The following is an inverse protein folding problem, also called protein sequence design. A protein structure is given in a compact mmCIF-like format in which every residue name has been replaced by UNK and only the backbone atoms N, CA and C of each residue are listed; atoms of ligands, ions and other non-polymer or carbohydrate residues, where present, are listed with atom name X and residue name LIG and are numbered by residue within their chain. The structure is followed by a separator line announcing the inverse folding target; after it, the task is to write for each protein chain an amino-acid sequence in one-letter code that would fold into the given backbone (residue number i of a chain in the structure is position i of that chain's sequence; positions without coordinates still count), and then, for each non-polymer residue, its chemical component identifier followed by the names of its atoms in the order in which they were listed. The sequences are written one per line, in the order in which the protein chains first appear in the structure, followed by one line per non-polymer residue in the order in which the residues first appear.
data_IF_536959655834
#
_entry.id   IF_536959655834
#
_cell.length_a   1.000
_cell.length_b   1.000
_cell.length_c   1.000
_cell.angle_alpha   90.00
_cell.angle_beta   90.00
_cell.angle_gamma   90.00
#
_symmetry.space_group_name_H-M   'P 1'
#
loop_
_entity.id
_entity.type
_entity.pdbx_description
1 polymer ?
#
# COMPACT_ATOMS: atom_id res chain seq x y z
N UNK A 1 -24.37 33.68 -3.21
CA UNK A 1 -23.54 32.19 -2.69
C UNK A 1 -22.13 33.06 -1.90
N UNK A 2 -22.64 32.45 -0.34
CA UNK A 2 -21.21 32.84 0.01
C UNK A 2 -20.20 31.77 0.36
N UNK A 3 -19.27 31.62 -0.44
CA UNK A 3 -18.01 31.29 -0.26
C UNK A 3 -17.11 31.81 0.80
N UNK A 4 -17.60 31.31 2.21
CA UNK A 4 -17.30 32.11 3.27
C UNK A 4 -15.65 31.59 3.27
N UNK A 5 -14.46 32.98 3.04
CA UNK A 5 -13.29 32.28 2.57
C UNK A 5 -12.67 31.85 3.93
N UNK A 6 -12.24 30.23 3.57
CA UNK A 6 -11.63 29.55 4.60
C UNK A 6 -10.44 30.63 5.38
N UNK A 7 -10.64 30.27 6.54
CA UNK A 7 -8.90 30.85 7.33
C UNK A 7 -7.61 30.80 6.50
N UNK A 8 -6.88 31.83 5.91
CA UNK A 8 -5.59 31.79 5.82
C UNK A 8 -4.65 30.38 6.12
N UNK A 9 -3.74 29.69 5.70
CA UNK A 9 -3.45 28.29 6.07
C UNK A 9 -2.65 28.92 7.37
N UNK A 10 -3.09 28.61 8.48
CA UNK A 10 -2.39 28.30 9.55
C UNK A 10 -0.79 27.31 9.76
N UNK A 11 0.04 28.08 9.28
CA UNK A 11 1.23 26.48 8.97
C UNK A 11 1.86 26.44 10.00
N UNK A 12 1.25 27.05 11.19
CA UNK A 12 1.53 26.73 13.01
C UNK A 12 1.36 25.36 13.50
N UNK A 13 0.09 24.62 12.61
CA UNK A 13 0.27 22.80 13.53
C UNK A 13 1.59 22.70 13.14
N UNK A 14 1.76 21.60 14.47
CA UNK A 14 2.89 20.79 14.73
C UNK A 14 2.98 19.17 14.28
N UNK A 15 3.72 18.55 14.19
CA UNK A 15 3.38 17.03 14.15
C UNK A 15 2.82 16.56 14.77
N UNK A 16 2.57 16.82 15.91
CA UNK A 16 1.58 15.85 16.61
C UNK A 16 0.11 16.54 16.37
N UNK A 17 -0.08 17.80 16.30
CA UNK A 17 -1.21 18.28 15.48
C UNK A 17 -1.64 17.73 14.24
N UNK A 18 -0.77 17.81 13.56
CA UNK A 18 -1.60 17.15 12.09
C UNK A 18 -1.36 15.26 12.41
N UNK A 19 -1.02 14.96 13.10
CA UNK A 19 -0.96 13.14 13.46
C UNK A 19 -2.55 12.97 13.96
N UNK A 20 -2.53 13.82 15.03
CA UNK A 20 -4.16 13.82 15.80
C UNK A 20 -5.38 14.14 15.00
N UNK A 21 -4.86 14.79 14.28
CA UNK A 21 -6.04 15.25 13.20
C UNK A 21 -6.11 14.28 11.83
N UNK A 22 -5.12 13.05 11.61
CA UNK A 22 -5.40 12.36 10.74
C UNK A 22 -5.92 11.24 11.60
N UNK A 23 -5.75 11.01 12.63
CA UNK A 23 -6.46 9.83 13.41
C UNK A 23 -7.99 10.46 14.04
N UNK A 24 -8.23 11.68 13.87
CA UNK A 24 -9.61 11.86 14.51
C UNK A 24 -10.67 11.40 12.91
N UNK A 25 -9.99 12.14 11.78
CA UNK A 25 -10.20 11.98 10.49
C UNK A 25 -10.74 10.13 9.80
N UNK A 26 -9.68 9.38 9.89
CA UNK A 26 -10.12 8.02 10.03
C UNK A 26 -10.96 7.65 10.95
N UNK A 27 -11.49 7.97 12.03
CA UNK A 27 -12.96 8.05 12.80
C UNK A 27 -13.96 8.27 12.47
N UNK A 28 -14.31 9.37 11.47
CA UNK A 28 -14.80 9.95 11.17
C UNK A 28 -14.81 10.17 9.61
N UNK A 29 -15.55 11.75 9.21
CA UNK A 29 -15.26 11.98 7.68
C UNK A 29 -13.96 13.02 7.12
N UNK A 30 -13.28 13.12 6.52
CA UNK A 30 -12.18 14.20 6.40
C UNK A 30 -12.74 15.56 5.75
N UNK A 31 -14.44 15.49 5.53
CA UNK A 31 -14.80 16.60 4.78
C UNK A 31 -15.34 18.22 6.88
N UNK A 32 -15.79 16.84 7.22
CA UNK A 32 -16.10 17.11 8.60
C UNK A 32 -14.73 17.68 9.36
N UNK A 33 -13.73 16.85 9.75
CA UNK A 33 -12.58 17.03 10.50
C UNK A 33 -11.49 18.58 10.46
N UNK A 34 -12.05 18.24 7.90
CA UNK A 34 -11.43 19.67 8.13
C UNK A 34 -12.06 20.72 8.77
N UNK A 35 -13.33 20.86 8.67
CA UNK A 35 -14.20 21.69 9.33
C UNK A 35 -13.66 22.17 10.39
N UNK A 36 -13.65 21.41 11.57
CA UNK A 36 -13.47 21.49 12.83
C UNK A 36 -12.07 21.90 12.99
N UNK A 37 -11.15 21.59 12.17
CA UNK A 37 -9.49 21.82 12.73
C UNK A 37 -8.82 23.03 11.97
N UNK A 38 -10.20 23.89 10.86
CA UNK A 38 -10.23 24.74 10.21
C UNK A 38 -8.72 24.56 8.98
N UNK A 39 -8.84 23.57 8.72
CA UNK A 39 -7.90 22.35 7.83
C UNK A 39 -8.42 22.70 6.43
N UNK A 40 -7.61 22.32 4.97
CA UNK A 40 -8.41 21.77 3.78
C UNK A 40 -8.73 20.57 4.24
N UNK A 41 -9.56 19.76 3.13
CA UNK A 41 -9.36 18.53 2.96
C UNK A 41 -8.29 17.52 2.36
N UNK A 42 -7.74 18.50 1.05
CA UNK A 42 -6.24 18.36 0.49
C UNK A 42 -5.45 18.11 1.43
N UNK A 43 -5.15 19.26 2.90
CA UNK A 43 -4.21 18.97 3.35
C UNK A 43 -3.91 17.51 4.44
N UNK A 44 -5.17 17.18 4.75
CA UNK A 44 -5.58 15.70 5.41
C UNK A 44 -5.00 14.80 4.47
N UNK A 45 -5.34 14.41 3.43
CA UNK A 45 -5.59 14.00 2.33
C UNK A 45 -3.77 13.80 2.19
N UNK A 46 -3.15 14.63 1.83
CA UNK A 46 -1.44 15.22 1.49
C UNK A 46 -0.38 14.10 3.14
N UNK A 47 -1.25 14.49 4.28
CA UNK A 47 -0.32 13.88 5.69
C UNK A 47 -0.66 12.98 5.69
N UNK A 48 -1.98 12.04 5.43
CA UNK A 48 -2.38 10.79 5.35
C UNK A 48 -1.19 10.32 4.15
N UNK A 49 -0.54 10.46 3.25
CA UNK A 49 -0.05 10.29 1.96
C UNK A 49 1.31 10.23 3.02
N UNK A 50 1.98 11.15 3.93
CA UNK A 50 3.20 11.34 3.98
C UNK A 50 3.20 10.50 5.88
N UNK A 51 2.16 9.68 6.08
CA UNK A 51 1.93 9.77 7.06
C UNK A 51 2.95 8.92 8.33
N UNK A 52 3.75 7.94 7.62
CA UNK A 52 5.16 7.78 7.82
C UNK A 52 5.98 8.36 8.79
N UNK A 53 6.78 9.61 7.64
CA UNK A 53 6.91 10.95 7.57
C UNK A 53 7.11 11.70 8.84
N UNK A 54 5.64 11.85 9.01
CA UNK A 54 5.14 12.36 10.09
C UNK A 54 5.25 12.09 11.38
N UNK A 55 5.08 10.61 11.64
CA UNK A 55 5.39 9.58 12.65
C UNK A 55 7.30 9.18 12.72
N UNK A 56 7.50 9.62 11.89
CA UNK A 56 9.47 9.49 12.61
C UNK A 56 9.61 10.77 12.73
N UNK A 57 9.03 12.02 12.18
CA UNK A 57 9.51 13.21 13.04
C UNK A 57 8.95 13.34 14.15
N UNK A 58 7.65 13.08 14.68
CA UNK A 58 6.86 13.03 16.45
C UNK A 58 7.97 12.19 17.19
N UNK A 59 8.59 10.90 16.49
CA UNK A 59 9.29 10.56 17.42
C UNK A 59 10.90 10.17 16.69
N UNK A 60 11.49 11.13 17.36
CA UNK A 60 13.17 10.98 16.55
C UNK A 60 13.66 9.72 17.44
N UNK A 61 13.78 8.52 16.39
CA UNK A 61 14.48 8.20 17.13
C UNK A 61 15.54 7.67 17.89
N UNK A 62 15.32 7.56 19.19
CA UNK A 62 16.58 7.15 19.81
C UNK A 62 16.80 5.55 19.75
N UNK A 63 17.72 5.32 18.19
CA UNK A 63 18.26 4.13 18.20
C UNK A 63 17.17 3.34 17.59
N UNK A 64 17.53 2.87 16.58
CA UNK A 64 17.42 1.97 15.39
C UNK A 64 17.59 2.13 14.23
N UNK A 65 18.68 1.20 13.89
CA UNK A 65 19.27 1.11 12.28
C UNK A 65 18.43 0.67 10.88
N UNK A 66 19.53 1.24 10.12
CA UNK A 66 18.68 0.79 8.73
C UNK A 66 17.91 -0.54 8.47
N UNK A 67 17.15 -1.17 8.30
CA UNK A 67 16.98 -1.50 7.01
C UNK A 67 17.25 -1.65 5.88
N UNK A 68 18.58 -2.51 5.52
CA UNK A 68 19.07 -2.44 4.09
C UNK A 68 18.36 -2.98 3.19
N UNK A 69 17.38 -2.54 2.46
CA UNK A 69 16.75 -2.45 1.15
C UNK A 69 17.58 -3.34 0.41
N UNK A 70 17.62 -4.96 0.30
CA UNK A 70 18.29 -5.86 -0.23
C UNK A 70 17.63 -5.44 -1.59
N UNK A 71 18.26 -4.91 -2.18
CA UNK A 71 17.61 -4.58 -4.09
C UNK A 71 18.10 -6.40 -4.09
N UNK A 72 17.47 -6.98 -4.54
CA UNK A 72 17.60 -8.16 -4.71
C UNK A 72 16.63 -7.90 -6.47
N UNK A 73 17.24 -7.04 -6.64
CA UNK A 73 17.45 -7.16 -8.80
C UNK A 73 17.89 -8.76 -9.38
N UNK A 74 16.81 -9.54 -9.10
CA UNK A 74 16.76 -10.61 -9.66
C UNK A 74 16.16 -10.84 -11.41
N UNK A 75 16.82 -9.96 -12.18
CA UNK A 75 16.76 -10.31 -13.35
C UNK A 75 17.69 -10.97 -14.00
N UNK A 76 18.01 -12.00 -14.54
CA UNK A 76 18.99 -12.49 -15.07
C UNK A 76 19.95 -13.87 -14.24
N UNK A 77 19.34 -14.76 -14.16
CA UNK A 77 19.82 -15.97 -14.41
C UNK A 77 18.67 -17.32 -13.86
N UNK A 78 18.20 -18.10 -14.11
CA UNK A 78 18.61 -19.17 -15.72
C UNK A 78 17.68 -19.47 -16.20
N UNK A 79 17.94 -19.19 -17.55
CA UNK A 79 17.36 -20.05 -18.72
C UNK A 79 18.34 -21.76 -18.48
N UNK A 80 17.70 -23.01 -18.78
CA UNK A 80 17.49 -24.17 -18.57
C UNK A 80 16.99 -24.76 -16.97
N UNK A 81 15.64 -25.44 -17.08
CA UNK A 81 14.91 -25.97 -16.08
C UNK A 81 13.54 -26.60 -16.83
N UNK A 82 12.38 -26.00 -17.82
CA UNK A 82 11.71 -26.14 -17.86
C UNK A 82 11.76 -27.91 -18.73
N UNK A 83 12.11 -28.68 -18.52
CA UNK A 83 12.00 -30.21 -19.03
C UNK A 83 12.49 -31.03 -17.71
N UNK A 84 11.53 -31.51 -16.65
CA UNK A 84 11.66 -32.66 -16.02
C UNK A 84 10.54 -32.45 -14.94
N UNK A 85 8.88 -31.94 -15.44
CA UNK A 85 7.56 -32.34 -15.02
C UNK A 85 6.73 -31.98 -15.89
N UNK A 86 6.66 -32.64 -16.96
CA UNK A 86 5.52 -32.94 -18.34
C UNK A 86 5.72 -34.59 -17.95
N UNK A 87 6.43 -35.07 -17.32
CA UNK A 87 6.39 -36.79 -17.25
C UNK A 87 5.33 -37.47 -16.40
N UNK A 88 4.73 -37.19 -15.57
CA UNK A 88 4.07 -37.53 -14.29
C UNK A 88 3.04 -37.71 -15.02
N UNK A 89 2.25 -37.31 -16.11
CA UNK A 89 0.68 -37.33 -16.32
C UNK A 89 0.73 -38.16 -18.07
N UNK A 90 1.59 -39.23 -18.11
CA UNK A 90 1.92 -40.12 -19.10
C UNK A 90 1.19 -41.15 -18.39
N UNK A 91 -0.84 -41.58 -18.11
CA UNK A 91 -1.11 -42.01 -17.99
C UNK A 91 -1.45 -43.46 -19.67
N UNK A 92 -0.90 -44.48 -19.55
CA UNK A 92 -0.73 -45.33 -20.81
C UNK A 92 -2.21 -45.27 -21.62
N UNK A 93 -2.80 -45.54 -22.61
CA UNK A 93 -3.76 -45.69 -23.28
C UNK A 93 -3.36 -46.99 -23.10
N UNK A 94 -4.39 -48.18 -22.80
CA UNK A 94 -4.71 -49.63 -23.18
C UNK A 94 -5.46 -49.18 -24.51
N UNK A 95 -5.03 -49.73 -26.14
CA UNK A 95 -5.18 -49.88 -27.00
C UNK A 95 -6.10 -51.65 -27.50
N UNK A 96 -6.89 -51.89 -27.94
CA UNK A 96 -7.46 -53.00 -28.62
C UNK A 96 -9.30 -53.54 -28.17
N UNK A 97 -10.09 -54.00 -28.81
CA UNK A 97 -10.80 -54.12 -29.83
C UNK A 97 -11.76 -54.67 -30.35
N UNK A 98 -12.44 -55.09 -30.88
CA UNK A 98 -13.57 -55.99 -31.49
C UNK A 98 -14.74 -55.17 -31.73
N UNK A 99 -15.04 -55.18 -33.19
CA UNK A 99 -16.05 -54.91 -33.73
C UNK A 99 -17.21 -56.14 -33.45
N UNK A 100 -18.23 -55.38 -33.41
CA UNK A 100 -19.63 -55.84 -33.35
C UNK A 100 -20.99 -55.18 -34.27
N UNK A 101 -20.86 -55.55 -35.48
CA UNK A 101 -22.30 -55.94 -36.42
C UNK A 101 -23.48 -55.70 -35.17
N UNK A 102 -24.69 -55.58 -35.00
CA UNK A 102 -25.63 -55.59 -34.91
C UNK A 102 -26.67 -54.95 -35.62
#
# INVERSE_FOLDING_TARGET
SQFRSMPRRDTRLTVKDKLRILLEAERGTVKGTARMHKVYPSQIRQWRKNRERLEWLQFPQTQMYPLKKEKTSSHGLLEHGKELLSSLFATPSPLLDSASRG
#
